data_IF_292554169193
#
_entry.id   IF_292554169193
#
_cell.length_a   1.000
_cell.length_b   1.000
_cell.length_c   1.000
_cell.angle_alpha   90.00
_cell.angle_beta   90.00
_cell.angle_gamma   90.00
#
_symmetry.space_group_name_H-M   'P 1'
#
loop_
_entity.id
_entity.type
_entity.pdbx_description
1 polymer ?
#
# COMPACT_ATOMS: atom_id res chain seq x y z
N UNK A 1 11.33 17.87 19.97
CA UNK A 1 10.58 18.50 19.06
C UNK A 1 9.90 16.67 18.22
N UNK A 2 9.17 16.89 18.17
CA UNK A 2 8.40 15.49 17.81
C UNK A 2 9.02 14.99 16.18
N UNK A 3 9.56 13.93 16.11
CA UNK A 3 9.69 13.57 14.50
C UNK A 3 8.22 14.14 14.05
N UNK A 4 7.21 14.10 13.91
CA UNK A 4 6.36 14.04 13.49
C UNK A 4 5.60 15.64 12.79
N UNK A 5 5.84 16.66 14.10
CA UNK A 5 5.98 18.34 13.78
C UNK A 5 6.80 19.07 12.91
N UNK A 6 8.25 17.68 12.58
CA UNK A 6 9.13 18.50 11.72
C UNK A 6 8.97 18.19 10.18
N UNK A 7 8.21 16.87 10.14
CA UNK A 7 7.81 16.46 8.91
C UNK A 7 6.50 17.62 8.13
N UNK A 8 5.58 17.85 8.90
CA UNK A 8 4.21 18.46 8.71
C UNK A 8 4.56 19.96 8.78
N UNK A 9 5.92 20.45 8.99
CA UNK A 9 6.28 21.69 8.99
C UNK A 9 6.96 21.62 7.56
N UNK A 10 7.53 20.57 7.30
CA UNK A 10 8.96 20.55 5.98
C UNK A 10 7.42 20.65 4.72
N UNK A 11 6.49 19.59 4.87
CA UNK A 11 4.97 19.38 4.19
C UNK A 11 4.51 20.92 3.89
N UNK A 12 4.41 21.75 4.84
CA UNK A 12 3.79 23.20 4.93
C UNK A 12 4.34 24.33 3.67
N UNK A 13 5.53 23.89 4.20
CA UNK A 13 6.76 24.48 3.43
C UNK A 13 6.87 24.34 1.96
N UNK A 14 6.63 23.58 2.02
CA UNK A 14 6.92 23.03 0.03
C UNK A 14 5.36 22.93 -0.27
N UNK A 15 4.43 23.07 0.41
CA UNK A 15 3.53 23.39 -0.41
C UNK A 15 3.65 25.06 -0.67
N UNK A 16 3.94 25.80 0.51
CA UNK A 16 3.57 27.41 0.10
C UNK A 16 4.75 27.67 -1.12
N UNK A 17 5.64 27.24 -1.24
CA UNK A 17 7.33 27.07 -2.11
C UNK A 17 6.48 26.98 -3.20
N UNK A 18 5.99 25.88 -3.55
CA UNK A 18 5.01 25.55 -4.56
C UNK A 18 4.15 26.25 -5.25
N UNK A 19 3.18 26.90 -4.43
CA UNK A 19 2.34 28.48 -4.69
C UNK A 19 2.78 29.43 -5.21
N UNK A 20 3.98 29.82 -4.24
CA UNK A 20 4.72 30.95 -5.05
C UNK A 20 5.22 30.86 -6.02
N UNK A 21 5.83 29.49 -6.42
CA UNK A 21 6.24 29.46 -7.77
C UNK A 21 5.16 29.28 -9.04
N UNK A 22 4.23 28.84 -9.02
CA UNK A 22 3.18 28.56 -9.34
C UNK A 22 2.69 30.26 -9.89
N UNK A 23 2.17 30.66 -8.46
CA UNK A 23 1.82 32.33 -8.97
C UNK A 23 2.62 32.98 -9.86
N UNK A 24 4.86 33.01 -9.66
CA UNK A 24 5.26 33.42 -10.39
C UNK A 24 5.42 33.26 -11.47
N UNK A 25 5.19 31.67 -12.26
CA UNK A 25 5.11 31.88 -13.29
C UNK A 25 3.61 31.91 -14.45
N UNK A 26 2.74 32.03 -13.14
CA UNK A 26 1.26 33.00 -14.04
C UNK A 26 1.54 34.37 -14.12
N UNK A 27 2.31 34.86 -13.15
CA UNK A 27 2.79 36.39 -13.24
C UNK A 27 3.60 36.84 -14.75
N UNK A 28 4.43 35.66 -15.25
CA UNK A 28 5.93 35.78 -16.33
C UNK A 28 4.99 35.38 -17.47
N UNK A 29 3.64 34.29 -17.43
CA UNK A 29 2.70 34.46 -18.65
C UNK A 29 1.84 35.49 -19.45
N UNK A 30 1.51 36.29 -17.74
CA UNK A 30 1.21 37.44 -18.45
C UNK A 30 2.22 38.58 -18.63
N UNK A 31 2.88 38.46 -18.20
CA UNK A 31 4.17 39.99 -18.65
C UNK A 31 4.53 39.07 -20.22
N UNK A 32 4.07 38.20 -20.44
CA UNK A 32 4.94 37.79 -22.05
C UNK A 32 3.68 38.20 -23.08
N UNK A 33 2.29 38.01 -22.51
CA UNK A 33 0.87 38.66 -23.16
C UNK A 33 1.07 39.75 -23.39
N UNK A 34 1.79 40.53 -22.52
CA UNK A 34 1.88 42.36 -22.70
C UNK A 34 3.01 42.29 -23.59
N UNK A 35 4.13 41.94 -23.55
CA UNK A 35 5.41 42.56 -24.57
C UNK A 35 5.32 41.85 -26.11
N UNK A 36 4.54 40.73 -26.04
CA UNK A 36 4.17 40.40 -27.17
C UNK A 36 3.72 41.70 -28.72
N UNK A 37 3.51 42.11 -28.36
CA UNK A 37 2.49 43.21 -29.13
C UNK A 37 3.87 44.78 -29.34
N UNK A 38 5.18 44.21 -28.31
CA UNK A 38 6.10 45.71 -28.67
C UNK A 38 7.37 45.12 -29.17
N UNK A 39 7.22 45.56 -30.41
CA UNK A 39 8.16 45.73 -31.64
C UNK A 39 9.54 46.03 -31.33
N UNK A 40 9.95 45.58 -30.08
CA UNK A 40 11.65 46.26 -29.74
C UNK A 40 13.08 45.32 -29.74
N UNK A 41 14.06 45.62 -29.99
CA UNK A 41 14.78 44.24 -29.70
C UNK A 41 15.01 43.91 -28.45
N UNK A 42 14.61 45.29 -27.37
CA UNK A 42 14.81 44.42 -26.14
C UNK A 42 13.27 43.94 -25.86
N UNK A 43 12.62 43.81 -26.42
CA UNK A 43 11.41 43.26 -26.14
C UNK A 43 11.41 41.77 -26.77
N UNK A 44 11.86 41.25 -27.91
CA UNK A 44 12.62 40.47 -28.72
C UNK A 44 13.30 39.66 -28.25
N UNK A 45 14.40 39.94 -26.68
CA UNK A 45 15.08 39.47 -26.36
C UNK A 45 15.11 39.04 -24.96
N UNK A 46 13.95 39.65 -24.31
CA UNK A 46 13.29 39.33 -23.19
C UNK A 46 12.28 37.89 -23.36
N UNK A 47 11.94 38.15 -24.64
CA UNK A 47 10.63 37.13 -24.92
C UNK A 47 11.54 35.64 -25.15
N UNK A 48 13.04 35.97 -25.62
CA UNK A 48 13.66 34.72 -25.75
C UNK A 48 14.22 34.34 -24.55
N UNK A 49 14.86 35.11 -23.47
CA UNK A 49 15.27 34.73 -22.37
C UNK A 49 14.19 33.72 -21.01
N UNK A 50 12.84 34.27 -21.47
CA UNK A 50 11.61 33.68 -20.71
C UNK A 50 11.60 32.52 -21.18
N UNK A 51 11.64 32.23 -22.44
CA UNK A 51 11.25 30.78 -23.58
C UNK A 51 12.04 30.19 -22.96
N UNK A 52 14.31 30.31 -22.98
CA UNK A 52 15.19 29.67 -22.46
C UNK A 52 14.77 29.37 -21.00
N UNK A 53 14.21 30.38 -20.02
CA UNK A 53 14.21 30.06 -18.68
C UNK A 53 12.60 28.83 -18.92
N UNK A 54 11.20 28.95 -19.11
CA UNK A 54 10.88 28.03 -19.27
C UNK A 54 11.01 27.07 -19.94
N UNK A 55 12.15 26.65 -20.69
CA UNK A 55 12.29 25.51 -21.33
C UNK A 55 13.81 24.85 -20.37
N UNK A 56 13.91 25.56 -19.17
CA UNK A 56 15.31 24.75 -18.34
C UNK A 56 14.43 24.04 -17.61
N UNK A 57 15.05 22.09 -17.97
CA UNK A 57 14.52 21.01 -17.30
C UNK A 57 14.94 21.88 -15.75
N UNK A 58 13.71 21.16 -15.54
CA UNK A 58 13.94 21.48 -13.59
C UNK A 58 14.44 19.95 -13.60
N UNK A 59 14.94 20.15 -12.04
CA UNK A 59 16.15 19.10 -11.60
C UNK A 59 15.64 17.92 -11.42
N UNK A 60 14.13 17.56 -11.70
CA UNK A 60 13.51 16.72 -11.05
C UNK A 60 13.84 15.74 -12.19
N UNK A 61 14.19 16.08 -12.89
CA UNK A 61 14.29 14.68 -14.08
C UNK A 61 15.59 14.26 -14.48
N UNK A 62 16.78 14.76 -13.75
CA UNK A 62 18.01 13.95 -13.86
C UNK A 62 18.05 12.88 -13.44
N UNK A 63 18.12 11.74 -14.24
CA UNK A 63 19.02 10.24 -13.83
C UNK A 63 18.33 9.80 -12.63
N UNK A 64 17.25 9.56 -12.80
CA UNK A 64 16.89 9.05 -11.73
C UNK A 64 16.58 7.43 -11.94
N UNK A 65 17.39 6.56 -11.08
CA UNK A 65 17.13 5.34 -11.54
C UNK A 65 15.94 4.71 -11.86
N UNK A 66 15.95 3.70 -12.57
CA UNK A 66 14.73 3.01 -13.09
C UNK A 66 13.86 2.46 -11.63
N UNK A 67 14.30 1.94 -10.59
CA UNK A 67 13.69 1.84 -9.59
C UNK A 67 12.75 3.36 -9.15
N UNK A 68 13.43 4.14 -9.08
CA UNK A 68 13.07 5.43 -8.83
C UNK A 68 11.73 5.65 -9.75
N UNK A 69 11.70 5.25 -10.58
CA UNK A 69 10.58 5.63 -12.08
C UNK A 69 9.42 4.39 -11.67
N UNK A 70 10.10 3.63 -11.56
CA UNK A 70 8.97 2.44 -10.70
C UNK A 70 8.13 2.55 -9.90
N UNK A 71 9.19 3.11 -8.89
CA UNK A 71 8.09 3.56 -7.23
C UNK A 71 7.36 4.91 -7.34
N UNK A 72 7.53 5.64 -8.66
CA UNK A 72 6.97 6.96 -9.14
C UNK A 72 5.32 6.13 -9.50
N UNK A 73 5.71 5.48 -10.48
CA UNK A 73 4.33 4.50 -11.30
C UNK A 73 3.40 4.15 -10.59
N UNK A 74 3.96 3.29 -9.67
CA UNK A 74 3.48 2.32 -8.81
C UNK A 74 2.69 3.15 -7.92
N UNK A 75 3.37 4.15 -7.22
CA UNK A 75 2.73 5.18 -6.02
C UNK A 75 1.04 6.16 -7.03
N UNK A 76 1.68 6.39 -8.41
CA UNK A 76 0.52 7.05 -8.91
C UNK A 76 -0.81 6.41 -9.36
N UNK A 77 -0.57 4.67 -9.34
CA UNK A 77 -1.62 3.35 -10.06
C UNK A 77 -2.05 3.44 -8.12
N UNK A 78 -1.34 3.32 -6.87
CA UNK A 78 -2.03 3.20 -5.83
C UNK A 78 -2.74 4.40 -5.46
N UNK A 79 -2.09 5.65 -5.76
CA UNK A 79 -3.14 6.88 -5.66
C UNK A 79 -4.43 6.70 -6.22
N UNK A 80 -4.25 6.82 -7.77
CA UNK A 80 -5.46 6.47 -8.56
C UNK A 80 -7.24 5.00 -7.74
N UNK A 81 -6.38 4.24 -7.20
CA UNK A 81 -7.14 2.99 -7.15
C UNK A 81 -7.73 3.87 -5.63
N UNK A 82 -7.03 4.29 -4.36
CA UNK A 82 -7.50 5.05 -3.23
C UNK A 82 -8.39 5.77 -3.76
N UNK A 83 -8.26 6.73 -5.06
CA UNK A 83 -9.28 7.85 -4.98
C UNK A 83 -10.37 7.06 -5.66
N UNK A 84 -10.42 6.46 -6.25
CA UNK A 84 -11.46 4.88 -7.24
C UNK A 84 -12.20 4.57 -5.41
N UNK A 85 -11.97 3.83 -4.64
CA UNK A 85 -12.29 3.41 -3.51
C UNK A 85 -13.03 4.55 -2.82
N UNK A 86 -12.37 5.62 -2.56
CA UNK A 86 -13.08 6.76 -1.87
C UNK A 86 -14.06 7.09 -2.37
N UNK A 87 -14.48 7.34 -3.92
CA UNK A 87 -15.95 7.19 -4.47
C UNK A 87 -16.91 6.46 -4.56
N UNK A 88 -15.96 5.35 -3.80
CA UNK A 88 -17.26 4.15 -3.50
C UNK A 88 -17.64 4.49 -1.94
N UNK A 89 -16.96 5.37 -1.39
CA UNK A 89 -17.65 5.73 0.18
C UNK A 89 -16.20 4.59 1.26
N UNK A 90 -15.28 4.44 0.56
CA UNK A 90 -14.40 3.55 1.19
C UNK A 90 -13.30 4.21 1.40
N UNK A 91 -13.49 4.67 3.08
CA UNK A 91 -12.22 5.90 3.54
C UNK A 91 -11.99 5.92 5.21
N UNK A 92 -11.15 6.53 5.39
CA UNK A 92 -11.01 6.72 7.19
C UNK A 92 -10.30 5.67 7.84
N UNK A 93 -9.11 4.46 7.00
CA UNK A 93 -8.65 4.08 6.94
C UNK A 93 -7.12 4.77 8.59
N UNK A 94 -7.44 6.01 8.41
CA UNK A 94 -6.54 6.61 9.16
C UNK A 94 -6.86 7.48 10.86
N UNK A 95 -8.44 7.01 10.90
CA UNK A 95 -9.39 6.63 11.67
C UNK A 95 -8.97 5.96 13.34
N UNK A 96 -9.21 6.41 14.63
CA UNK A 96 -9.15 5.88 15.77
C UNK A 96 -9.38 4.78 15.62
N UNK A 97 -10.72 4.36 15.60
CA UNK A 97 -11.54 3.54 15.06
C UNK A 97 -11.01 2.33 14.78
N UNK A 98 -10.77 2.13 13.33
CA UNK A 98 -9.81 1.14 12.45
C UNK A 98 -8.72 0.52 13.42
N UNK A 99 -8.93 -0.21 13.66
CA UNK A 99 -7.99 -1.22 14.49
C UNK A 99 -6.56 -2.07 13.18
N UNK A 100 -5.77 -2.20 14.07
CA UNK A 100 -4.64 -2.31 12.88
C UNK A 100 -4.57 -3.86 12.23
N UNK A 101 -5.04 -4.35 13.65
CA UNK A 101 -5.49 -5.76 12.74
C UNK A 101 -6.77 -6.24 11.72
N UNK A 102 -7.54 -5.30 11.56
CA UNK A 102 -8.03 -5.20 10.69
C UNK A 102 -7.61 -5.50 9.60
N UNK A 103 -6.56 -4.06 9.53
CA UNK A 103 -6.19 -3.73 8.11
C UNK A 103 -4.67 -4.60 7.73
N UNK A 104 -4.47 -5.52 8.63
CA UNK A 104 -3.64 -6.94 8.31
C UNK A 104 -4.31 -7.81 7.73
N UNK A 105 -5.47 -8.22 8.58
CA UNK A 105 -6.13 -9.11 7.78
C UNK A 105 -6.80 -8.95 6.90
N UNK A 106 -6.73 -7.93 6.49
CA UNK A 106 -7.47 -7.28 5.08
C UNK A 106 -6.32 -7.79 3.98
N UNK A 107 -4.91 -7.33 4.42
CA UNK A 107 -3.82 -7.52 3.19
C UNK A 107 -3.76 -8.77 3.32
N UNK A 108 -4.02 -9.98 4.28
CA UNK A 108 -3.57 -10.93 4.10
C UNK A 108 -4.46 -11.51 3.11
N UNK A 109 -5.69 -11.27 3.48
CA UNK A 109 -7.17 -11.76 2.67
C UNK A 109 -6.79 -11.71 0.88
N UNK A 110 -6.21 -10.52 0.58
CA UNK A 110 -5.77 -10.17 -0.28
C UNK A 110 -4.84 -10.72 -1.02
N UNK A 111 -3.89 -11.29 -0.39
CA UNK A 111 -2.46 -12.34 -1.23
C UNK A 111 -3.25 -13.45 -2.40
N UNK A 112 -4.30 -14.01 -2.07
CA UNK A 112 -4.57 -15.20 -2.74
C UNK A 112 -5.28 -14.90 -3.83
N UNK A 113 -5.97 -13.62 -3.82
CA UNK A 113 -7.18 -13.31 -5.39
C UNK A 113 -6.82 -12.83 -6.20
N UNK A 114 -5.47 -13.28 -6.42
CA UNK A 114 -5.21 -12.99 -8.29
C UNK A 114 -5.75 -12.06 -9.33
N UNK A 115 -6.26 -11.28 -8.62
CA UNK A 115 -7.09 -10.12 -10.10
C UNK A 115 -5.96 -9.04 -10.27
N UNK A 116 -6.76 -8.36 -11.37
CA UNK A 116 -6.07 -7.12 -11.88
C UNK A 116 -6.27 -5.78 -10.43
N UNK A 117 -4.98 -5.29 -10.86
CA UNK A 117 -5.30 -3.92 -9.31
C UNK A 117 -4.86 -4.47 -8.05
N UNK A 118 -4.16 -5.79 -7.67
CA UNK A 118 -4.02 -6.98 -6.22
C UNK A 118 -3.08 -6.57 -6.07
N UNK A 119 -2.16 -5.97 -6.48
CA UNK A 119 -0.97 -5.72 -5.86
C UNK A 119 -0.62 -3.99 -5.61
N UNK A 120 -1.59 -3.19 -6.00
CA UNK A 120 -2.13 -1.79 -5.78
C UNK A 120 -3.01 -1.66 -4.03
N UNK A 121 -3.94 -2.80 -4.22
CA UNK A 121 -4.45 -3.15 -3.02
C UNK A 121 -3.61 -3.65 -1.54
N UNK A 122 -2.89 -4.94 -2.01
CA UNK A 122 -1.53 -5.04 -1.06
C UNK A 122 -0.85 -3.76 -0.16
N UNK A 123 -0.11 -3.14 -1.59
CA UNK A 123 0.19 -2.23 -1.23
C UNK A 123 -0.39 -0.97 -0.53
N UNK A 124 -1.11 -0.39 -0.43
CA UNK A 124 -2.25 0.90 0.20
C UNK A 124 -2.29 0.00 1.50
N UNK A 125 -2.48 -1.42 1.75
CA UNK A 125 -2.94 -1.92 3.01
C UNK A 125 -1.35 -1.62 3.88
N UNK A 126 -0.54 -2.38 3.09
CA UNK A 126 0.86 -1.86 3.75
C UNK A 126 1.38 -0.81 4.37
N UNK A 127 1.15 0.29 3.00
CA UNK A 127 1.20 1.96 3.50
C UNK A 127 0.26 2.17 5.15
N UNK A 128 -0.98 1.78 4.89
CA UNK A 128 -1.93 2.35 5.97
C UNK A 128 -1.63 1.70 6.90
N UNK A 129 -1.01 0.54 7.58
CA UNK A 129 -0.17 0.03 8.25
C UNK A 129 1.45 0.68 8.72
N UNK A 130 1.46 1.40 7.71
CA UNK A 130 2.61 2.07 8.06
C UNK A 130 2.54 3.20 8.31
N UNK A 131 1.80 3.93 7.63
CA UNK A 131 1.24 5.22 8.48
C UNK A 131 0.51 5.70 9.71
N UNK A 132 0.46 4.16 10.19
CA UNK A 132 -0.35 4.01 11.71
C UNK A 132 0.70 3.77 12.35
N UNK A 133 2.12 3.51 12.18
CA UNK A 133 2.66 3.18 12.85
C UNK A 133 2.68 1.74 13.39
N UNK A 134 1.51 1.15 13.05
CA UNK A 134 1.17 -0.65 13.25
C UNK A 134 2.85 -1.44 13.79
N UNK A 135 2.55 -2.24 14.27
CA UNK A 135 3.54 -3.33 14.78
C UNK A 135 3.89 -4.40 13.75
N UNK A 136 4.73 -4.66 13.43
CA UNK A 136 4.85 -5.70 12.48
C UNK A 136 3.92 -7.08 12.53
N UNK A 137 4.50 -7.63 13.67
CA UNK A 137 3.72 -8.67 14.74
C UNK A 137 1.93 -9.06 13.95
N UNK A 138 0.91 -7.31 13.62
CA UNK A 138 -0.06 -7.53 13.09
C UNK A 138 -0.31 -8.55 11.75
N UNK A 139 0.87 -8.23 11.23
CA UNK A 139 0.81 -9.34 9.65
C UNK A 139 0.96 -10.99 10.34
N UNK A 140 1.54 -11.12 10.59
CA UNK A 140 2.35 -12.41 11.54
C UNK A 140 1.18 -13.09 12.39
N UNK A 141 0.26 -12.22 12.99
CA UNK A 141 -0.74 -13.00 13.76
C UNK A 141 -1.92 -13.05 12.79
N UNK A 142 -2.02 -11.80 12.10
CA UNK A 142 -3.36 -12.40 10.47
C UNK A 142 -2.85 -13.55 9.54
N UNK A 143 -1.94 -13.39 9.48
CA UNK A 143 -1.53 -14.78 8.60
C UNK A 143 -1.67 -15.94 9.51
N UNK A 144 -1.39 -16.36 10.42
CA UNK A 144 -1.24 -17.12 11.26
C UNK A 144 -3.05 -17.49 11.38
N UNK A 145 -3.78 -16.18 11.76
CA UNK A 145 -5.26 -16.67 12.01
C UNK A 145 -5.67 -17.26 10.77
N UNK A 146 -5.38 -16.92 9.51
CA UNK A 146 -5.65 -17.46 8.10
C UNK A 146 -5.64 -18.62 7.67
N UNK A 147 -4.26 -19.42 8.22
CA UNK A 147 -4.00 -20.47 8.55
C UNK A 147 -4.42 -21.31 9.42
N UNK A 148 -4.71 -20.90 10.45
CA UNK A 148 -5.63 -21.94 11.34
C UNK A 148 -6.93 -21.95 10.83
N UNK A 149 -7.45 -20.72 10.24
CA UNK A 149 -9.19 -21.01 9.68
C UNK A 149 -9.64 -22.10 9.01
N UNK A 150 -8.14 -22.27 8.39
CA UNK A 150 -8.29 -24.05 7.24
C UNK A 150 -8.14 -25.01 7.96
N UNK A 151 -9.32 -26.03 7.46
CA UNK A 151 -9.27 -27.07 8.16
C UNK A 151 -8.29 -27.92 7.60
N UNK A 152 -7.66 -28.44 9.15
CA UNK A 152 -5.99 -29.35 8.62
C UNK A 152 -7.06 -30.48 7.80
N UNK A 153 -5.54 -30.69 6.75
CA UNK A 153 -6.49 -32.08 5.70
C UNK A 153 -5.71 -33.51 6.79
N UNK A 154 -4.52 -33.40 7.64
CA UNK A 154 -4.29 -34.03 8.39
C UNK A 154 -3.81 -33.69 9.57
N UNK A 155 -3.33 -34.84 10.40
CA UNK A 155 -2.94 -34.43 11.75
C UNK A 155 -1.40 -35.49 12.21
N UNK A 156 -0.46 -35.03 12.66
CA UNK A 156 0.98 -36.14 12.91
C UNK A 156 0.64 -35.71 14.36
N UNK A 157 0.56 -37.28 14.40
CA UNK A 157 0.81 -37.62 15.93
C UNK A 157 1.97 -37.86 16.21
N UNK A 158 2.63 -37.24 17.44
CA UNK A 158 4.22 -37.20 18.06
C UNK A 158 3.96 -37.92 19.48
N UNK A 159 4.99 -38.63 19.56
CA UNK A 159 5.50 -39.19 21.00
C UNK A 159 5.45 -38.07 21.97
N UNK A 160 5.57 -38.60 23.39
CA UNK A 160 5.89 -37.46 24.18
C UNK A 160 7.22 -36.76 24.50
N UNK A 161 8.00 -37.57 23.51
CA UNK A 161 9.47 -36.66 23.37
C UNK A 161 9.70 -36.06 21.85
N UNK A 162 8.65 -35.58 21.34
CA UNK A 162 8.13 -35.32 20.02
C UNK A 162 8.94 -35.80 18.77
N UNK A 163 9.03 -37.31 18.60
CA UNK A 163 8.93 -37.45 17.86
C UNK A 163 7.65 -38.29 17.03
N UNK A 164 8.10 -38.38 15.83
CA UNK A 164 6.59 -38.23 15.00
C UNK A 164 6.81 -40.15 14.90
N UNK A 165 5.22 -40.52 14.96
CA UNK A 165 4.63 -41.48 15.36
C UNK A 165 3.44 -42.10 14.21
N UNK A 166 2.99 -41.43 13.43
CA UNK A 166 1.80 -41.25 12.13
C UNK A 166 1.09 -40.20 12.10
N UNK A 167 0.51 -40.18 11.09
CA UNK A 167 -0.99 -39.30 10.47
C UNK A 167 -1.81 -39.61 10.07
N UNK A 168 -2.36 -38.64 10.78
CA UNK A 168 -4.23 -39.60 10.86
C UNK A 168 -5.11 -38.21 9.98
N UNK A 169 -5.46 -38.64 9.10
CA UNK A 169 -6.61 -37.90 8.41
C UNK A 169 -8.26 -36.94 9.21
N UNK A 170 -8.51 -38.17 10.55
CA UNK A 170 -9.75 -37.88 11.38
C UNK A 170 -9.43 -36.94 12.31
N UNK A 171 -10.26 -35.72 12.69
CA UNK A 171 -10.04 -34.64 13.48
C UNK A 171 -10.53 -35.75 15.42
N UNK A 172 -11.30 -36.32 15.24
CA UNK A 172 -11.65 -37.54 15.97
C UNK A 172 -10.46 -38.63 16.63
N UNK A 173 -10.35 -39.01 14.98
CA UNK A 173 -8.98 -40.01 15.64
C UNK A 173 -7.80 -38.84 16.13
N UNK A 174 -7.38 -37.66 15.53
CA UNK A 174 -6.29 -37.07 16.24
C UNK A 174 -6.80 -36.36 17.93
N UNK A 175 -8.16 -36.26 18.09
CA UNK A 175 -8.41 -35.92 19.38
C UNK A 175 -8.12 -37.24 20.38
N UNK A 176 -8.43 -38.24 20.18
CA UNK A 176 -8.21 -39.77 20.44
C UNK A 176 -6.75 -39.89 20.96
N UNK A 177 -5.70 -39.82 20.23
CA UNK A 177 -4.38 -39.68 20.15
C UNK A 177 -4.27 -38.83 21.08
N UNK A 178 -4.42 -37.29 21.42
CA UNK A 178 -4.31 -36.14 22.17
C UNK A 178 -4.89 -36.90 23.86
N UNK A 179 -5.81 -37.62 23.57
CA UNK A 179 -6.47 -37.49 25.17
C UNK A 179 -5.41 -38.67 25.41
N UNK A 180 -4.96 -39.54 24.93
CA UNK A 180 -3.83 -40.92 25.32
C UNK A 180 -2.35 -40.02 25.47
N UNK A 181 -2.43 -39.38 25.21
CA UNK A 181 -1.10 -38.35 26.27
C UNK A 181 -0.31 -38.10 24.41
N UNK A 182 -0.67 -37.91 23.38
CA UNK A 182 0.23 -37.73 22.54
C UNK A 182 -0.06 -36.42 21.93
N UNK A 183 1.34 -35.60 21.15
CA UNK A 183 1.37 -34.43 21.07
C UNK A 183 0.86 -34.27 19.12
N UNK A 184 -0.06 -33.16 19.11
CA UNK A 184 -1.04 -33.46 17.91
C UNK A 184 -0.29 -31.96 17.05
N UNK A 185 0.01 -32.09 16.24
CA UNK A 185 0.49 -31.24 14.86
C UNK A 185 -0.41 -31.04 13.64
N UNK A 186 -1.23 -30.22 13.52
CA UNK A 186 -1.84 -30.11 12.34
C UNK A 186 -1.10 -29.77 11.16
N UNK A 187 -1.87 -30.56 9.89
CA UNK A 187 -1.12 -30.72 8.55
C UNK A 187 -2.05 -29.88 7.58
N UNK A 188 -1.30 -28.91 7.53
CA UNK A 188 -2.60 -28.19 6.23
C UNK A 188 -1.69 -28.24 5.28
N UNK A 189 -2.87 -28.43 3.97
CA UNK A 189 -2.56 -28.42 2.41
C UNK A 189 -1.58 -27.38 2.03
N UNK A 190 -0.92 -27.43 1.59
CA UNK A 190 -0.16 -26.13 0.86
C UNK A 190 -1.33 -25.73 0.28
N UNK A 191 -1.35 -24.90 -0.01
CA UNK A 191 -2.70 -24.43 -0.73
C UNK A 191 -2.71 -24.39 -2.09
N UNK A 192 -3.34 -25.27 -2.68
CA UNK A 192 -3.79 -25.38 -4.02
C UNK A 192 -4.41 -24.33 -4.11
N UNK A 193 -4.23 -23.14 -5.16
CA UNK A 193 -4.64 -22.21 -5.21
C UNK A 193 -6.28 -22.43 -5.64
N UNK A 194 -7.00 -22.43 -5.02
CA UNK A 194 -8.45 -22.63 -4.67
C UNK A 194 -9.53 -21.60 -5.52
N UNK A 195 -9.74 -22.32 -7.15
CA UNK A 195 -10.50 -21.74 -7.99
C UNK A 195 -12.02 -21.42 -7.68
N UNK A 196 -12.09 -20.37 -7.54
CA UNK A 196 -13.94 -19.74 -7.50
C UNK A 196 -14.15 -18.92 -6.19
N UNK A 197 -14.95 -18.26 -5.33
CA UNK A 197 -16.07 -17.55 -6.39
C UNK A 197 -16.27 -16.09 -5.41
N UNK A 198 -16.77 -15.02 -6.84
CA UNK A 198 -16.96 -13.43 -6.41
C UNK A 198 -18.19 -13.97 -5.39
N UNK A 199 -17.74 -13.57 -4.19
CA UNK A 199 -19.06 -13.36 -3.24
C UNK A 199 -18.87 -12.12 -2.92
N UNK A 200 -19.13 -11.09 -3.28
CA UNK A 200 -18.84 -9.51 -2.97
C UNK A 200 -19.91 -9.14 -1.50
N UNK A 201 -19.73 -9.68 -0.35
CA UNK A 201 -20.23 -9.13 1.22
C UNK A 201 -19.33 -9.01 2.05
N UNK A 202 -18.61 -7.56 1.86
CA UNK A 202 -17.86 -7.59 3.31
C UNK A 202 -16.86 -6.16 3.04
N UNK A 203 -17.38 -5.63 2.36
CA UNK A 203 -16.35 -4.30 2.16
C UNK A 203 -17.19 -3.08 2.58
N UNK A 204 -17.78 -2.98 3.60
CA UNK A 204 -18.46 -1.56 4.19
C UNK A 204 -17.40 -1.10 5.45
N UNK A 205 -16.42 -1.37 5.46
CA UNK A 205 -15.51 -0.61 6.63
C UNK A 205 -14.21 -0.57 6.80
N UNK A 206 -13.59 -0.25 4.88
CA UNK A 206 -12.41 -0.10 4.98
C UNK A 206 -11.94 0.36 3.70
#
# INVERSE_FOLDING_TARGET
MSRTGARDRARKQLTETLALMSDSVALLAKSRSLIEHIDTPDAVQYLADLEAFCSRPFPAQVDQHPDNQAVDAFAAAMKTKLAEARAKGRHGWSESWVQDKQLAELMVGHIPKGNAGNFEDIANFAMMLQQRGAHPMELTLAFKKVYQQAEPVAWDVLSSRGSWCKTVRGRETAKAAEQRGFTIEPLYRSAQPHSVIADGQMEKYV
#
